data_IF_597487345232
#
_entry.id   IF_597487345232
#
_cell.length_a   1.000
_cell.length_b   1.000
_cell.length_c   1.000
_cell.angle_alpha   90.00
_cell.angle_beta   90.00
_cell.angle_gamma   90.00
#
_symmetry.space_group_name_H-M   'P 1'
#
loop_
_entity.id
_entity.type
_entity.pdbx_description
1 polymer ?
#
# COMPACT_ATOMS: atom_id res chain seq x y z
N UNK A 1 52.14 17.47 24.19
CA UNK A 1 51.79 18.52 25.24
C UNK A 1 52.03 20.01 24.02
N UNK A 2 51.16 20.86 24.88
CA UNK A 2 51.81 22.61 24.06
C UNK A 2 50.41 23.20 24.39
N UNK A 3 50.70 24.58 24.83
CA UNK A 3 49.96 25.77 25.61
C UNK A 3 50.45 27.32 25.26
N UNK A 4 49.94 28.07 25.12
CA UNK A 4 48.60 28.62 25.63
C UNK A 4 48.12 29.56 24.49
N UNK A 5 47.26 30.66 24.66
CA UNK A 5 45.89 30.64 25.02
C UNK A 5 44.72 31.19 24.28
N UNK A 6 43.46 31.88 24.64
CA UNK A 6 42.92 32.85 24.61
C UNK A 6 41.70 32.77 25.58
N UNK A 7 41.30 33.62 26.21
CA UNK A 7 39.92 33.76 26.67
C UNK A 7 38.93 34.56 25.61
N UNK A 8 38.17 34.51 25.01
CA UNK A 8 37.02 35.22 24.76
C UNK A 8 35.96 35.23 26.02
N UNK A 9 34.91 36.19 26.41
CA UNK A 9 34.07 36.33 27.35
C UNK A 9 32.97 35.16 27.07
N UNK A 10 32.32 35.04 28.20
CA UNK A 10 31.16 34.02 28.28
C UNK A 10 30.53 35.43 28.07
N UNK A 11 29.75 35.46 27.76
CA UNK A 11 27.89 35.90 26.86
C UNK A 11 27.19 35.42 27.53
N UNK A 12 27.10 35.73 28.97
CA UNK A 12 25.84 35.55 29.95
C UNK A 12 24.54 35.46 29.17
N UNK A 13 23.82 34.68 29.17
CA UNK A 13 22.62 34.35 28.53
C UNK A 13 21.74 34.55 29.78
N UNK A 14 21.34 36.12 29.98
CA UNK A 14 20.11 36.57 30.93
C UNK A 14 19.07 36.39 29.84
N UNK A 15 18.27 35.06 30.42
CA UNK A 15 16.84 34.82 30.26
C UNK A 15 16.58 35.50 31.02
N UNK A 16 15.61 36.14 30.84
CA UNK A 16 15.05 37.29 32.00
C UNK A 16 13.25 36.88 31.88
N UNK A 17 13.19 36.58 33.35
CA UNK A 17 11.72 36.40 33.51
C UNK A 17 10.62 37.77 33.30
N UNK A 18 9.51 36.95 32.48
CA UNK A 18 8.66 37.63 31.60
C UNK A 18 7.79 37.97 32.77
N UNK A 19 7.58 37.60 34.07
CA UNK A 19 6.84 37.85 35.09
C UNK A 19 7.41 39.18 35.53
N UNK A 20 8.06 39.49 35.35
CA UNK A 20 8.73 40.97 36.09
C UNK A 20 9.44 41.92 35.15
N UNK A 21 8.51 42.62 34.92
CA UNK A 21 9.00 44.65 34.91
C UNK A 21 8.01 45.04 34.26
N UNK A 22 7.39 46.51 34.38
CA UNK A 22 6.82 47.64 33.25
C UNK A 22 8.12 48.06 32.21
N UNK A 23 7.58 47.96 31.03
CA UNK A 23 7.86 49.33 30.34
C UNK A 23 9.55 48.82 29.82
N UNK A 24 9.80 48.22 28.90
CA UNK A 24 11.02 48.04 27.88
C UNK A 24 11.07 47.13 26.48
N UNK A 25 10.68 45.77 27.08
CA UNK A 25 11.09 44.74 26.21
C UNK A 25 10.16 43.76 25.75
N UNK A 26 9.35 43.60 24.48
CA UNK A 26 8.50 42.84 24.42
C UNK A 26 8.92 41.27 24.75
N UNK A 27 8.08 40.82 25.63
CA UNK A 27 8.08 39.44 25.67
C UNK A 27 7.42 38.25 24.67
N UNK A 28 8.03 38.01 24.03
CA UNK A 28 7.15 37.03 22.78
C UNK A 28 6.49 35.80 23.31
N UNK A 29 4.80 35.84 23.21
CA UNK A 29 4.45 34.77 23.37
C UNK A 29 3.17 33.93 22.71
N UNK A 30 3.53 32.34 22.40
CA UNK A 30 3.15 31.40 21.61
C UNK A 30 1.98 30.81 22.58
N UNK A 31 0.74 30.62 21.68
CA UNK A 31 -0.08 29.43 22.35
C UNK A 31 -0.90 28.49 21.88
N UNK A 32 -0.97 27.11 22.08
CA UNK A 32 -1.07 26.18 21.10
C UNK A 32 -2.32 25.67 21.81
N UNK A 33 -3.56 24.72 20.54
CA UNK A 33 -4.25 24.20 21.79
C UNK A 33 -5.01 23.38 20.70
N UNK A 34 -5.17 22.35 21.18
CA UNK A 34 -5.57 20.85 20.69
C UNK A 34 -7.12 20.62 21.30
N UNK A 35 -7.73 19.34 21.15
CA UNK A 35 -8.95 19.06 21.56
C UNK A 35 -8.89 17.28 22.26
N UNK A 36 -8.13 16.87 21.53
CA UNK A 36 -7.68 15.34 21.66
C UNK A 36 -6.96 14.57 22.14
N UNK A 37 -5.82 15.62 22.65
CA UNK A 37 -4.86 15.21 23.60
C UNK A 37 -4.12 15.96 24.28
N UNK A 38 -2.89 16.22 24.58
CA UNK A 38 -2.12 16.84 25.83
C UNK A 38 -0.54 17.69 24.82
N UNK A 39 -0.38 18.38 25.04
CA UNK A 39 1.03 18.99 24.88
C UNK A 39 2.01 19.27 25.67
N UNK A 40 3.29 18.94 25.30
CA UNK A 40 4.92 18.79 26.66
C UNK A 40 5.95 19.64 25.63
N UNK A 41 6.97 19.84 26.23
CA UNK A 41 7.76 20.26 25.59
C UNK A 41 8.74 19.37 26.23
N UNK A 42 9.50 18.99 25.19
CA UNK A 42 10.79 17.97 26.16
C UNK A 42 12.39 18.94 25.92
N UNK A 43 12.97 18.27 26.78
CA UNK A 43 14.32 18.88 27.32
C UNK A 43 14.09 20.62 27.79
N UNK A 44 13.25 20.82 28.54
CA UNK A 44 13.16 21.83 29.55
C UNK A 44 14.40 22.10 30.66
N UNK A 45 15.14 24.12 30.30
CA UNK A 45 16.25 23.83 31.49
C UNK A 45 15.13 25.24 32.51
N UNK A 46 16.10 25.11 33.48
CA UNK A 46 15.73 26.17 34.49
C UNK A 46 15.55 27.44 33.88
N UNK A 47 14.39 28.35 33.71
CA UNK A 47 14.20 29.35 33.16
C UNK A 47 13.34 29.82 32.22
N UNK A 48 13.19 28.47 31.64
CA UNK A 48 12.62 27.88 30.19
C UNK A 48 10.73 28.43 30.97
N UNK A 49 10.20 29.57 30.24
CA UNK A 49 8.72 30.33 30.56
C UNK A 49 7.92 29.09 29.58
N UNK A 50 7.12 28.20 30.46
CA UNK A 50 6.33 27.45 29.63
C UNK A 50 4.93 27.32 30.97
N UNK A 51 3.91 27.28 29.97
CA UNK A 51 2.82 27.05 30.76
C UNK A 51 2.13 25.95 30.05
N UNK A 52 1.21 25.24 30.99
CA UNK A 52 0.26 24.16 29.97
C UNK A 52 0.58 22.46 29.82
N UNK A 53 2.32 22.35 30.29
CA UNK A 53 2.71 21.21 30.34
C UNK A 53 1.77 20.07 30.50
N UNK A 54 1.80 19.36 29.37
CA UNK A 54 0.60 17.88 29.70
C UNK A 54 -0.93 18.24 30.17
N UNK A 55 -1.23 19.53 29.54
CA UNK A 55 -2.21 19.85 29.14
C UNK A 55 -2.87 20.02 27.54
N UNK A 56 -4.26 20.51 27.47
CA UNK A 56 -4.84 20.83 25.75
C UNK A 56 -4.48 22.25 25.66
N UNK A 57 -4.00 23.04 26.50
CA UNK A 57 -3.68 24.36 26.27
C UNK A 57 -2.28 24.52 26.31
N UNK A 58 -1.29 25.05 25.52
CA UNK A 58 -0.05 25.24 26.03
C UNK A 58 0.84 26.51 25.78
N UNK A 59 1.19 27.50 26.42
CA UNK A 59 1.99 28.68 26.50
C UNK A 59 3.50 28.55 26.93
N UNK A 60 4.36 29.10 25.45
CA UNK A 60 5.62 29.29 25.40
C UNK A 60 5.77 30.67 25.38
N UNK A 61 6.99 31.43 26.11
CA UNK A 61 7.16 32.33 26.60
C UNK A 61 8.78 32.87 26.46
N UNK A 62 9.14 33.95 25.74
CA UNK A 62 10.05 34.15 25.73
C UNK A 62 10.54 35.45 25.34
N UNK A 63 11.81 36.02 25.54
CA UNK A 63 12.33 37.68 25.32
C UNK A 63 13.38 37.34 24.25
N UNK A 64 13.69 35.83 23.62
CA UNK A 64 14.59 35.60 22.86
C UNK A 64 13.56 35.10 21.82
N UNK A 65 13.78 35.39 20.48
CA UNK A 65 13.19 34.54 19.27
C UNK A 65 13.62 33.91 19.03
N UNK A 66 14.94 33.33 19.51
CA UNK A 66 15.99 32.22 19.18
C UNK A 66 15.36 30.66 20.46
N UNK A 67 15.30 31.31 21.10
CA UNK A 67 14.69 30.39 22.61
C UNK A 67 13.20 30.08 21.80
N UNK A 68 12.25 31.02 21.75
CA UNK A 68 10.79 30.67 21.19
C UNK A 68 10.90 29.73 20.40
N UNK A 69 11.79 29.58 19.12
CA UNK A 69 11.40 28.99 18.49
C UNK A 69 12.07 27.45 18.54
N UNK A 70 13.62 27.47 19.75
CA UNK A 70 13.89 26.37 20.29
C UNK A 70 12.75 25.53 20.96
N UNK A 71 12.07 26.17 21.89
CA UNK A 71 11.21 25.32 22.61
C UNK A 71 10.20 25.13 21.95
N UNK A 72 9.45 25.83 20.52
CA UNK A 72 8.93 25.14 19.84
C UNK A 72 9.17 24.14 18.63
N UNK A 73 10.45 23.92 18.60
CA UNK A 73 10.67 22.66 17.93
C UNK A 73 10.67 21.50 18.55
N UNK A 74 10.98 21.60 19.70
CA UNK A 74 10.65 20.19 20.97
C UNK A 74 9.19 20.54 21.96
N UNK A 75 8.23 20.87 20.96
CA UNK A 75 6.59 20.68 21.41
C UNK A 75 5.84 19.12 21.00
N UNK A 76 5.89 18.68 21.78
CA UNK A 76 5.22 17.19 21.75
C UNK A 76 3.91 16.90 21.85
N UNK A 77 2.92 16.28 20.66
CA UNK A 77 1.94 15.95 21.09
C UNK A 77 1.45 14.36 21.77
N UNK A 78 0.81 14.38 23.01
CA UNK A 78 0.18 12.78 22.62
C UNK A 78 -1.46 12.59 23.03
N UNK A 79 -1.92 11.74 22.16
CA UNK A 79 -3.29 11.99 22.32
C UNK A 79 -4.11 11.06 23.38
N UNK A 80 -4.42 11.74 23.88
CA UNK A 80 -5.60 11.15 25.18
C UNK A 80 -6.97 10.39 24.83
N UNK A 81 -6.85 10.43 23.60
CA UNK A 81 -8.22 9.56 22.70
C UNK A 81 -7.44 8.18 22.09
N UNK A 82 -8.22 6.81 22.40
CA UNK A 82 -7.43 5.89 22.03
C UNK A 82 -8.64 5.66 20.76
N UNK A 83 -7.43 5.83 19.37
CA UNK A 83 -7.94 5.48 17.78
C UNK A 83 -7.18 5.09 16.88
N UNK A 84 -7.18 4.65 16.71
CA UNK A 84 -6.86 3.43 15.44
C UNK A 84 -5.90 4.36 14.39
N UNK A 85 -6.81 5.47 13.61
CA UNK A 85 -6.70 6.55 12.73
C UNK A 85 -7.37 7.12 13.16
N UNK A 86 -6.94 8.86 13.25
CA UNK A 86 -7.36 10.02 13.98
C UNK A 86 -6.63 11.18 13.71
N UNK A 87 -7.58 12.35 13.78
CA UNK A 87 -6.82 14.07 13.82
C UNK A 87 -7.58 14.62 14.74
N UNK A 88 -6.31 15.50 15.29
CA UNK A 88 -7.10 16.13 16.31
C UNK A 88 -6.47 17.54 14.88
N UNK A 89 -7.36 18.73 15.75
CA UNK A 89 -6.95 20.41 14.81
C UNK A 89 -6.25 20.95 16.02
N UNK A 90 -5.51 21.48 15.59
CA UNK A 90 -4.11 22.11 16.55
C UNK A 90 -4.14 23.95 16.16
N UNK A 91 -4.88 24.66 16.88
CA UNK A 91 -4.84 26.20 16.84
C UNK A 91 -3.31 26.85 17.32
N UNK A 92 -2.26 27.49 16.53
CA UNK A 92 -1.71 27.44 16.84
C UNK A 92 -1.81 29.49 17.06
N UNK A 93 -1.35 30.52 17.98
CA UNK A 93 -1.63 31.51 18.41
C UNK A 93 -0.29 31.83 18.71
N UNK A 94 -0.36 33.34 17.88
CA UNK A 94 0.98 34.33 17.94
C UNK A 94 0.73 35.48 17.85
N UNK A 95 0.76 36.61 18.96
CA UNK A 95 -0.29 37.93 18.90
C UNK A 95 -1.29 37.71 18.53
N UNK A 96 -2.00 38.90 17.59
CA UNK A 96 -3.28 39.00 16.83
C UNK A 96 -3.28 37.50 15.70
N UNK A 97 -2.25 36.81 15.52
CA UNK A 97 -2.35 35.87 14.42
C UNK A 97 -2.85 34.53 14.41
N UNK A 98 -3.48 33.94 14.08
CA UNK A 98 -3.89 32.17 14.30
C UNK A 98 -3.67 31.70 13.26
N UNK A 99 -2.90 30.81 13.52
CA UNK A 99 -2.78 29.24 12.49
C UNK A 99 -3.50 27.82 12.73
N UNK A 100 -4.49 27.04 11.59
CA UNK A 100 -5.16 25.85 12.55
C UNK A 100 -4.35 24.70 11.42
N UNK A 101 -4.29 23.73 12.08
CA UNK A 101 -2.91 22.87 11.36
C UNK A 101 -3.69 21.57 11.58
N UNK A 102 -3.93 20.45 10.81
CA UNK A 102 -4.51 19.15 11.53
C UNK A 102 -3.09 18.47 11.63
N UNK A 103 -3.73 17.64 13.02
CA UNK A 103 -2.35 16.55 12.99
C UNK A 103 -3.15 15.19 12.99
N UNK A 104 -2.32 14.54 12.16
CA UNK A 104 -2.79 12.90 11.48
C UNK A 104 -2.15 11.90 12.91
N UNK A 105 -3.02 11.57 13.38
CA UNK A 105 -2.78 10.41 14.42
C UNK A 105 -3.12 9.14 14.08
N UNK A 106 -2.01 8.23 13.97
CA UNK A 106 -1.87 6.73 13.51
C UNK A 106 -1.34 6.02 14.32
N UNK A 107 -2.26 4.55 14.76
CA UNK A 107 -1.26 3.65 15.42
C UNK A 107 -0.30 3.29 14.55
N UNK A 108 1.10 3.05 15.06
CA UNK A 108 2.34 2.11 14.06
C UNK A 108 1.65 0.90 13.69
N UNK A 109 1.78 0.24 13.22
CA UNK A 109 1.77 -1.12 12.57
C UNK A 109 3.10 -2.13 12.96
N UNK A 110 2.79 -3.43 13.48
CA UNK A 110 4.14 -3.82 13.84
C UNK A 110 4.64 -4.57 12.42
N UNK A 111 5.78 -4.45 12.07
CA UNK A 111 6.05 -4.20 10.88
C UNK A 111 6.24 -6.33 9.91
N UNK A 112 5.73 -6.22 9.11
CA UNK A 112 5.51 -7.76 8.73
C UNK A 112 7.35 -8.16 8.09
N UNK A 113 7.89 -8.81 8.65
CA UNK A 113 9.60 -9.14 8.25
C UNK A 113 9.70 -10.65 7.32
N UNK A 114 9.92 -10.35 6.06
CA UNK A 114 10.35 -11.75 5.42
C UNK A 114 12.02 -11.80 5.42
N UNK A 115 12.32 -13.14 5.19
CA UNK A 115 13.81 -13.48 5.04
C UNK A 115 14.00 -13.21 3.72
N UNK A 116 14.85 -12.32 3.32
CA UNK A 116 15.30 -11.74 1.86
C UNK A 116 15.96 -13.24 1.05
N UNK A 117 15.95 -14.06 1.58
CA UNK A 117 16.53 -15.14 0.49
C UNK A 117 17.64 -15.22 0.10
N UNK A 118 18.60 -15.72 -0.72
CA UNK A 118 19.29 -15.91 -1.70
C UNK A 118 19.12 -16.07 -2.78
N UNK A 119 18.31 -16.45 -3.60
CA UNK A 119 17.32 -16.33 -4.81
C UNK A 119 16.10 -16.68 -4.98
N UNK A 120 15.99 -16.37 -6.48
CA UNK A 120 14.81 -16.00 -6.46
C UNK A 120 13.35 -17.06 -6.47
N UNK A 121 14.38 -18.58 -6.12
CA UNK A 121 13.42 -19.58 -5.61
C UNK A 121 12.77 -19.36 -4.39
N UNK A 122 13.54 -18.69 -3.35
CA UNK A 122 13.33 -18.38 -1.71
C UNK A 122 12.58 -17.18 -1.61
N UNK A 123 12.75 -16.24 -2.81
CA UNK A 123 12.19 -14.91 -2.89
C UNK A 123 10.84 -15.00 -3.36
N UNK A 124 10.47 -15.70 -3.90
CA UNK A 124 9.15 -15.81 -5.25
C UNK A 124 8.28 -17.20 -4.94
N UNK A 125 7.12 -17.40 -4.93
CA UNK A 125 6.45 -17.94 -4.65
C UNK A 125 5.76 -17.86 -5.90
N UNK A 126 5.20 -18.64 -7.70
CA UNK A 126 4.41 -18.89 -8.47
C UNK A 126 3.21 -19.30 -7.84
N UNK A 127 1.97 -18.38 -8.34
CA UNK A 127 0.52 -18.97 -7.87
C UNK A 127 -0.17 -19.07 -9.12
N UNK A 128 -1.05 -19.79 -9.09
CA UNK A 128 -2.18 -19.81 -10.37
C UNK A 128 -2.91 -20.47 -9.73
N UNK A 129 -4.43 -19.99 -10.35
CA UNK A 129 -5.89 -20.77 -10.15
C UNK A 129 -5.91 -21.34 -11.41
N UNK A 130 -6.52 -22.90 -11.35
CA UNK A 130 -7.29 -23.25 -12.78
C UNK A 130 -8.89 -23.58 -12.59
N UNK A 131 -9.29 -23.85 -13.78
CA UNK A 131 -10.62 -24.62 -13.64
C UNK A 131 -10.86 -25.70 -14.85
N UNK A 132 -11.15 -26.89 -15.09
CA UNK A 132 -11.34 -27.56 -16.61
C UNK A 132 -10.11 -27.00 -17.35
N UNK A 133 -8.86 -26.71 -17.11
CA UNK A 133 -8.35 -26.23 -17.95
C UNK A 133 -6.92 -27.11 -18.03
N UNK A 134 -6.72 -27.96 -17.55
CA UNK A 134 -5.16 -28.86 -17.42
C UNK A 134 -4.76 -28.81 -18.25
N UNK A 135 -4.87 -28.56 -19.49
CA UNK A 135 -4.06 -28.49 -20.78
C UNK A 135 -2.90 -27.53 -21.03
N UNK A 136 -3.74 -26.35 -20.39
CA UNK A 136 -3.23 -25.22 -20.58
C UNK A 136 -1.95 -24.89 -19.22
N UNK A 137 -2.83 -25.67 -17.74
CA UNK A 137 -2.00 -25.78 -16.73
C UNK A 137 -0.43 -26.27 -16.92
N UNK A 138 -0.52 -27.53 -17.68
CA UNK A 138 0.19 -28.34 -17.92
C UNK A 138 1.73 -27.80 -18.95
N UNK A 139 0.91 -26.58 -19.44
CA UNK A 139 1.62 -26.07 -20.71
C UNK A 139 2.67 -24.70 -20.10
N UNK A 140 1.66 -24.17 -18.72
CA UNK A 140 2.37 -23.12 -17.92
C UNK A 140 3.09 -23.64 -17.25
N UNK A 141 3.08 -25.21 -16.45
CA UNK A 141 3.81 -25.61 -15.86
C UNK A 141 5.08 -26.53 -16.13
N UNK A 142 5.02 -26.63 -17.15
CA UNK A 142 6.45 -27.02 -17.68
C UNK A 142 7.09 -25.65 -18.83
N UNK A 143 6.60 -24.89 -19.00
CA UNK A 143 6.91 -23.43 -19.37
C UNK A 143 8.35 -23.14 -18.25
N UNK A 144 7.12 -23.04 -17.14
CA UNK A 144 7.63 -22.17 -15.71
C UNK A 144 9.04 -23.57 -15.40
N UNK A 145 9.22 -24.56 -15.48
CA UNK A 145 9.99 -25.60 -15.68
C UNK A 145 11.16 -25.78 -16.00
N UNK A 146 11.54 -25.40 -17.58
CA UNK A 146 12.24 -25.14 -18.51
C UNK A 146 13.06 -23.42 -17.67
N UNK A 147 12.49 -22.74 -17.22
CA UNK A 147 13.69 -21.52 -16.86
C UNK A 147 13.81 -21.46 -15.49
N UNK A 148 12.99 -21.86 -14.54
CA UNK A 148 12.71 -22.11 -13.23
C UNK A 148 12.40 -23.35 -13.07
N UNK A 149 13.51 -24.70 -12.54
CA UNK A 149 13.09 -25.62 -12.18
C UNK A 149 12.93 -25.86 -11.08
N UNK A 150 13.25 -25.44 -9.81
CA UNK A 150 12.91 -25.38 -8.76
C UNK A 150 11.91 -24.32 -7.76
N UNK A 151 11.92 -23.75 -8.89
CA UNK A 151 10.42 -21.88 -7.85
C UNK A 151 9.27 -22.70 -7.38
N UNK A 152 8.99 -22.96 -6.32
CA UNK A 152 7.17 -22.90 -5.76
C UNK A 152 6.38 -22.57 -6.58
N UNK A 153 5.55 -23.59 -7.03
CA UNK A 153 4.59 -23.53 -7.47
C UNK A 153 3.16 -23.25 -6.51
N UNK A 154 2.02 -22.57 -6.20
CA UNK A 154 0.91 -22.95 -5.71
C UNK A 154 -0.03 -23.41 -6.68
N UNK A 155 -0.71 -23.90 -6.97
CA UNK A 155 -2.14 -23.92 -7.93
C UNK A 155 -3.68 -23.98 -6.94
N UNK A 156 -4.21 -23.19 -6.85
CA UNK A 156 -5.46 -23.45 -6.74
C UNK A 156 -6.79 -23.88 -7.23
N UNK A 157 -7.30 -24.88 -7.07
CA UNK A 157 -8.37 -25.72 -8.33
C UNK A 157 -9.74 -25.94 -8.05
N UNK A 158 -10.10 -25.20 -8.61
CA UNK A 158 -11.98 -25.60 -8.08
C UNK A 158 -12.67 -26.50 -9.07
N UNK A 159 -12.37 -27.27 -10.02
CA UNK A 159 -12.16 -27.77 -11.48
C UNK A 159 -13.84 -28.88 -10.61
N UNK A 160 -14.37 -29.24 -11.55
CA UNK A 160 -16.07 -30.46 -11.41
C UNK A 160 -15.25 -31.67 -10.67
N UNK A 161 -14.30 -31.85 -11.34
CA UNK A 161 -12.99 -33.28 -11.22
C UNK A 161 -12.06 -33.09 -11.62
N UNK A 162 -11.40 -32.28 -10.17
CA UNK A 162 -9.94 -32.65 -9.88
C UNK A 162 -9.10 -33.41 -10.70
N UNK A 163 -7.79 -33.34 -11.60
CA UNK A 163 -6.92 -33.91 -12.03
C UNK A 163 -5.57 -33.95 -11.44
N UNK A 164 -4.91 -34.90 -10.31
CA UNK A 164 -3.82 -34.94 -10.23
C UNK A 164 -2.80 -33.80 -10.60
N UNK A 165 -2.18 -32.83 -10.19
CA UNK A 165 -1.11 -31.93 -10.69
C UNK A 165 -0.09 -32.74 -9.47
N UNK A 166 0.90 -32.53 -10.39
CA UNK A 166 1.88 -33.49 -9.62
C UNK A 166 3.87 -33.00 -10.39
N UNK A 167 4.67 -32.88 -9.68
CA UNK A 167 6.03 -32.43 -10.02
C UNK A 167 6.58 -31.61 -9.39
N UNK A 168 8.20 -31.40 -9.03
CA UNK A 168 9.09 -30.90 -8.07
C UNK A 168 8.44 -29.09 -7.70
N UNK A 169 8.30 -29.57 -6.71
CA UNK A 169 7.52 -28.22 -5.80
C UNK A 169 6.60 -27.64 -6.02
N UNK A 170 5.70 -28.25 -6.34
CA UNK A 170 4.36 -27.79 -6.78
C UNK A 170 3.25 -28.29 -5.71
N UNK A 171 2.43 -27.37 -5.23
CA UNK A 171 1.71 -28.03 -3.82
C UNK A 171 0.28 -27.64 -5.08
N UNK A 172 -0.91 -28.74 -5.13
CA UNK A 172 -2.08 -28.77 -5.53
C UNK A 172 -2.95 -28.25 -4.43
N UNK A 173 -3.68 -27.57 -4.22
CA UNK A 173 -4.74 -27.22 -3.23
C UNK A 173 -6.26 -27.39 -4.39
N UNK A 174 -7.26 -28.35 -3.87
CA UNK A 174 -8.78 -28.82 -4.11
C UNK A 174 -9.33 -27.91 -3.36
N UNK A 175 -10.43 -27.12 -4.03
CA UNK A 175 -11.15 -26.09 -3.61
C UNK A 175 -12.86 -27.09 -3.61
N UNK A 176 -13.79 -26.73 -3.00
CA UNK A 176 -15.10 -27.19 -3.92
C UNK A 176 -15.31 -26.92 -4.69
N UNK A 177 -16.06 -27.32 -5.96
CA UNK A 177 -16.53 -27.42 -7.44
C UNK A 177 -17.07 -25.63 -7.39
N UNK A 178 -16.61 -24.99 -8.29
CA UNK A 178 -16.76 -23.67 -8.74
C UNK A 178 -16.68 -22.43 -8.28
N UNK A 179 -15.93 -22.34 -6.82
CA UNK A 179 -16.34 -21.94 -6.17
C UNK A 179 -15.82 -20.20 -6.70
N UNK A 180 -14.72 -20.15 -7.59
CA UNK A 180 -14.33 -18.99 -8.74
C UNK A 180 -13.04 -18.56 -8.51
N UNK A 181 -12.64 -17.74 -9.15
CA UNK A 181 -11.77 -17.05 -9.21
C UNK A 181 -11.09 -16.38 -7.96
N UNK A 182 -11.29 -15.53 -7.23
CA UNK A 182 -11.05 -14.73 -5.92
C UNK A 182 -10.86 -15.67 -4.91
N UNK A 183 -11.91 -16.76 -4.67
CA UNK A 183 -11.87 -17.60 -4.06
C UNK A 183 -10.47 -18.33 -3.98
N UNK A 184 -9.86 -18.59 -4.98
CA UNK A 184 -8.88 -19.41 -5.27
C UNK A 184 -7.66 -18.64 -5.24
N UNK A 185 -7.27 -17.22 -5.42
CA UNK A 185 -6.46 -16.16 -4.98
C UNK A 185 -6.26 -16.72 -3.99
N UNK A 186 -7.55 -16.12 -2.62
CA UNK A 186 -7.27 -15.89 -1.13
C UNK A 186 -6.48 -17.20 -0.90
N UNK A 187 -6.95 -18.61 -1.13
CA UNK A 187 -6.56 -20.23 -1.16
C UNK A 187 -4.97 -19.82 -1.29
N UNK A 188 -4.73 -19.54 -2.44
CA UNK A 188 -3.18 -19.75 -2.76
C UNK A 188 -2.38 -18.46 -2.38
N UNK A 189 -2.89 -17.54 -1.96
CA UNK A 189 -2.37 -16.63 -0.88
C UNK A 189 -2.09 -16.84 0.48
N UNK A 190 -3.00 -17.33 0.99
CA UNK A 190 -3.00 -18.08 1.99
C UNK A 190 -1.83 -18.99 2.68
N UNK A 191 -1.56 -19.90 1.14
CA UNK A 191 -0.40 -20.85 1.24
C UNK A 191 1.39 -20.08 1.08
N UNK A 192 1.34 -18.58 0.87
CA UNK A 192 2.51 -18.22 0.83
C UNK A 192 3.52 -18.10 1.89
N UNK A 193 4.78 -18.68 1.41
CA UNK A 193 5.53 -18.09 3.02
C UNK A 193 7.06 -17.04 2.63
N UNK A 194 6.94 -16.88 1.30
CA UNK A 194 7.79 -15.90 0.56
C UNK A 194 7.72 -14.66 0.74
N UNK A 195 8.68 -14.15 0.32
CA UNK A 195 8.69 -12.14 0.39
C UNK A 195 7.32 -11.62 -0.27
N UNK A 196 7.77 -12.18 -1.83
CA UNK A 196 6.95 -12.23 -3.17
C UNK A 196 6.29 -12.96 -3.44
N UNK A 197 5.05 -12.86 -4.39
CA UNK A 197 4.50 -13.74 -4.82
C UNK A 197 4.75 -13.16 -6.59
N UNK A 198 4.62 -14.25 -7.97
CA UNK A 198 3.77 -14.17 -9.13
C UNK A 198 3.04 -14.69 -9.44
N UNK A 199 1.57 -13.47 -9.27
CA UNK A 199 0.19 -13.91 -9.93
C UNK A 199 0.83 -14.38 -11.66
N UNK A 200 0.08 -15.36 -12.03
CA UNK A 200 -0.29 -15.99 -13.74
C UNK A 200 -1.83 -17.00 -13.46
N UNK A 201 -2.28 -16.05 -14.63
CA UNK A 201 -3.22 -17.12 -15.14
C UNK A 201 -3.23 -18.29 -16.31
N UNK A 202 -3.51 -19.49 -15.40
CA UNK A 202 -3.22 -21.04 -16.44
C UNK A 202 -3.38 -21.01 -17.71
N UNK A 203 -3.13 -20.04 -18.12
CA UNK A 203 -3.10 -19.78 -19.84
C UNK A 203 -2.33 -19.25 -20.33
N UNK A 204 -1.31 -18.88 -18.87
CA UNK A 204 -0.02 -17.90 -20.00
C UNK A 204 1.37 -19.30 -20.01
N UNK A 205 2.15 -18.76 -20.99
CA UNK A 205 3.55 -19.22 -21.18
C UNK A 205 4.32 -18.58 -20.99
N UNK A 206 5.74 -19.22 -20.02
CA UNK A 206 6.75 -18.93 -19.76
C UNK A 206 7.80 -18.56 -21.16
N UNK A 207 8.29 -17.63 -21.25
CA UNK A 207 8.82 -17.18 -22.83
C UNK A 207 10.99 -16.85 -22.26
N UNK A 208 11.54 -17.05 -23.43
CA UNK A 208 13.28 -16.55 -23.12
C UNK A 208 13.05 -15.59 -22.20
N UNK A 209 12.53 -14.58 -22.85
CA UNK A 209 12.06 -13.36 -22.64
C UNK A 209 11.34 -12.88 -20.85
N UNK A 210 10.70 -13.86 -20.31
CA UNK A 210 10.21 -14.25 -19.49
C UNK A 210 10.96 -14.05 -17.99
N UNK A 211 11.51 -12.63 -17.49
CA UNK A 211 12.41 -12.59 -16.38
C UNK A 211 12.11 -12.11 -14.92
N UNK A 212 11.87 -13.44 -13.75
CA UNK A 212 11.39 -13.07 -12.55
C UNK A 212 11.86 -11.81 -11.89
N UNK A 213 13.28 -11.97 -12.04
CA UNK A 213 14.82 -11.27 -11.59
C UNK A 213 14.48 -9.72 -11.51
N UNK A 214 13.95 -9.30 -12.89
CA UNK A 214 14.13 -8.19 -13.37
C UNK A 214 12.73 -7.50 -12.45
N UNK A 215 11.22 -8.20 -12.30
CA UNK A 215 10.57 -7.41 -11.05
C UNK A 215 11.17 -7.17 -10.06
N UNK A 216 11.97 -8.39 -9.77
CA UNK A 216 12.64 -8.32 -8.41
C UNK A 216 13.19 -7.25 -7.52
N UNK A 217 14.20 -6.89 -8.97
CA UNK A 217 15.22 -6.03 -8.71
C UNK A 217 14.96 -4.58 -8.98
N UNK A 218 13.67 -4.10 -9.76
CA UNK A 218 12.83 -2.86 -9.16
C UNK A 218 12.41 -2.71 -7.84
N UNK A 219 11.80 -4.06 -7.36
CA UNK A 219 10.93 -3.72 -5.95
C UNK A 219 11.61 -4.18 -4.89
N UNK A 220 12.69 -4.15 -4.80
CA UNK A 220 14.10 -3.97 -3.58
C UNK A 220 14.49 -2.70 -3.99
N UNK A 221 14.65 -1.77 -4.98
CA UNK A 221 14.87 -0.68 -5.18
C UNK A 221 13.73 0.61 -4.41
N UNK A 222 12.61 -0.24 -4.96
CA UNK A 222 11.54 0.67 -4.44
C UNK A 222 10.20 -0.12 -3.36
N UNK A 223 10.55 -0.77 -2.32
CA UNK A 223 10.13 -1.98 -1.62
C UNK A 223 8.59 -1.66 -0.86
N UNK A 224 7.93 -0.40 -1.49
CA UNK A 224 6.42 -0.11 -1.40
C UNK A 224 5.83 -0.20 -2.63
N UNK A 225 6.55 -1.02 -4.04
CA UNK A 225 5.78 -1.04 -5.30
C UNK A 225 5.59 -2.58 -5.18
N UNK A 226 4.32 -2.89 -5.40
CA UNK A 226 3.79 -3.69 -6.83
C UNK A 226 3.36 -3.93 -7.97
N UNK A 227 4.12 -4.67 -9.09
CA UNK A 227 4.67 -4.45 -10.30
C UNK A 227 4.10 -5.12 -11.29
N UNK A 228 3.10 -4.89 -12.21
CA UNK A 228 2.43 -5.60 -13.74
C UNK A 228 3.51 -5.60 -14.80
N UNK A 229 3.57 -6.59 -15.35
CA UNK A 229 3.88 -6.91 -16.46
C UNK A 229 3.49 -6.92 -18.15
N UNK A 230 3.24 -7.36 -18.92
CA UNK A 230 3.13 -7.23 -20.01
C UNK A 230 2.18 -9.26 -20.67
N UNK A 231 1.50 -9.02 -21.85
CA UNK A 231 1.05 -10.51 -21.81
C UNK A 231 0.55 -10.04 -23.56
N UNK A 232 1.41 -11.22 -23.75
CA UNK A 232 1.84 -10.87 -25.17
C UNK A 232 2.16 -10.24 -26.03
N UNK A 233 2.61 -8.66 -25.32
CA UNK A 233 3.13 -7.53 -25.76
C UNK A 233 2.21 -6.50 -25.30
N UNK A 234 0.59 -7.05 -25.18
CA UNK A 234 -0.01 -6.20 -24.76
C UNK A 234 0.07 -5.94 -23.12
N UNK A 235 0.39 -4.24 -22.65
CA UNK A 235 0.12 -3.68 -21.93
C UNK A 235 -1.66 -3.27 -21.45
N UNK A 236 -1.85 -4.16 -20.32
CA UNK A 236 -3.27 -3.76 -19.55
C UNK A 236 -3.02 -3.24 -18.41
N UNK A 237 -3.49 -1.68 -18.36
CA UNK A 237 -3.17 -1.12 -17.17
C UNK A 237 -4.29 0.21 -17.04
N UNK A 238 -4.39 0.66 -16.05
CA UNK A 238 -5.72 1.73 -15.65
C UNK A 238 -5.29 2.72 -14.29
N UNK A 239 -5.67 3.83 -14.09
CA UNK A 239 -5.86 4.84 -13.39
C UNK A 239 -7.55 4.84 -12.94
N UNK A 240 -7.50 4.68 -11.58
CA UNK A 240 -8.71 5.11 -11.04
C UNK A 240 -9.31 6.22 -9.92
N UNK A 241 -9.65 7.18 -10.65
CA UNK A 241 -10.21 8.39 -9.56
C UNK A 241 -11.62 7.54 -8.64
N UNK A 242 -11.06 7.64 -7.82
CA UNK A 242 -12.04 7.88 -6.43
C UNK A 242 -12.38 9.44 -5.79
N UNK A 243 -13.59 9.72 -5.34
CA UNK A 243 -14.09 10.48 -4.63
C UNK A 243 -14.96 9.93 -3.41
N UNK A 244 -14.55 10.05 -2.55
CA UNK A 244 -15.55 9.53 -1.25
C UNK A 244 -16.93 10.13 -1.44
N UNK A 245 -17.17 11.08 -1.34
CA UNK A 245 -18.79 11.77 -1.26
C UNK A 245 -18.93 12.13 -0.07
N UNK A 246 -20.36 11.99 0.53
CA UNK A 246 -20.52 12.00 1.79
C UNK A 246 -21.51 11.19 2.66
N UNK A 247 -22.35 11.48 3.44
CA UNK A 247 -22.74 9.89 4.21
C UNK A 247 -24.81 10.45 3.66
N UNK A 248 -24.59 11.22 2.42
CA UNK A 248 -25.90 11.43 1.99
C UNK A 248 -25.55 10.95 0.65
N UNK A 249 -24.95 11.16 -0.52
CA UNK A 249 -24.40 10.83 -1.76
C UNK A 249 -23.72 10.12 -2.27
N UNK A 250 -22.66 9.41 -1.25
CA UNK A 250 -21.89 8.59 -1.58
C UNK A 250 -20.57 8.56 -2.46
N UNK A 251 -19.80 7.39 -2.29
CA UNK A 251 -18.57 7.65 -3.31
C UNK A 251 -18.80 7.70 -5.10
N UNK A 252 -17.70 8.63 -5.69
CA UNK A 252 -18.11 7.93 -7.28
C UNK A 252 -16.39 7.86 -7.34
N UNK A 253 -16.48 6.47 -8.34
CA UNK A 253 -15.29 5.97 -9.01
C UNK A 253 -15.49 5.88 -10.32
N UNK A 254 -14.32 6.25 -11.04
CA UNK A 254 -13.87 6.45 -12.48
C UNK A 254 -12.92 5.53 -12.66
N UNK A 255 -12.70 4.39 -13.98
CA UNK A 255 -12.01 4.34 -14.30
C UNK A 255 -11.18 4.86 -15.50
N UNK A 256 -10.16 4.60 -15.96
CA UNK A 256 -9.53 5.50 -16.94
C UNK A 256 -8.44 5.00 -17.48
N UNK A 257 -8.17 4.90 -18.69
CA UNK A 257 -7.31 4.62 -19.42
C UNK A 257 -5.64 5.56 -19.26
N UNK A 258 -4.77 5.22 -19.06
CA UNK A 258 -3.80 6.00 -18.57
C UNK A 258 -2.80 5.30 -17.20
N UNK A 259 -2.14 6.39 -17.18
CA UNK A 259 -1.05 6.04 -15.72
C UNK A 259 -0.80 7.54 -15.20
N UNK A 260 -0.19 7.39 -13.81
CA UNK A 260 -0.56 8.77 -13.15
C UNK A 260 0.60 9.51 -13.29
N UNK A 261 2.03 9.12 -13.21
CA UNK A 261 3.08 9.70 -13.84
C UNK A 261 4.16 8.61 -14.26
N UNK A 262 5.33 8.80 -15.00
CA UNK A 262 6.70 7.42 -15.41
C UNK A 262 6.97 7.56 -13.85
N UNK A 263 7.65 6.05 -14.05
CA UNK A 263 8.30 5.79 -12.60
C UNK A 263 9.67 6.48 -12.95
N UNK A 264 10.00 6.82 -11.41
CA UNK A 264 11.38 7.65 -11.44
C UNK A 264 12.36 6.39 -11.37
N UNK A 265 13.66 6.57 -12.72
CA UNK A 265 14.82 6.10 -12.35
C UNK A 265 14.24 4.93 -13.30
N UNK A 266 13.33 4.72 -13.76
CA UNK A 266 13.06 3.15 -14.69
C UNK A 266 12.02 3.23 -15.86
N UNK A 267 12.69 3.42 -16.97
CA UNK A 267 12.55 3.64 -18.26
C UNK A 267 10.97 2.89 -18.92
N UNK A 268 10.33 3.04 -19.18
CA UNK A 268 8.89 2.37 -19.66
C UNK A 268 8.41 1.95 -18.49
N UNK A 269 8.33 2.38 -17.25
CA UNK A 269 7.60 2.13 -16.07
C UNK A 269 6.70 3.17 -15.83
N UNK A 270 5.73 3.25 -15.16
CA UNK A 270 4.53 3.80 -14.85
C UNK A 270 3.61 3.29 -13.61
N UNK A 271 3.54 4.59 -12.70
CA UNK A 271 2.60 4.14 -11.84
C UNK A 271 1.23 4.28 -12.14
N UNK A 272 0.26 3.64 -11.53
CA UNK A 272 -0.82 3.36 -12.07
C UNK A 272 -1.60 2.44 -10.68
N UNK A 273 -2.87 2.04 -10.97
CA UNK A 273 -3.71 1.77 -10.03
C UNK A 273 -4.10 0.17 -9.64
N UNK A 274 -4.03 -0.09 -11.22
CA UNK A 274 -4.16 -1.54 -11.68
C UNK A 274 -3.63 -2.04 -12.86
N UNK A 275 -3.58 -3.24 -12.91
CA UNK A 275 -2.60 -3.73 -14.09
C UNK A 275 -2.99 -5.37 -14.13
N UNK A 276 -2.81 -5.62 -15.24
CA UNK A 276 -2.84 -7.30 -16.01
C UNK A 276 -2.50 -8.12 -14.83
N UNK A 277 -2.94 -9.48 -15.30
CA UNK A 277 -2.69 -10.73 -14.71
C UNK A 277 -1.87 -11.44 -14.30
N UNK A 278 -0.30 -10.78 -15.09
CA UNK A 278 0.88 -10.84 -14.59
C UNK A 278 1.58 -9.99 -13.84
N UNK A 279 1.50 -10.21 -12.47
CA UNK A 279 1.45 -9.22 -11.42
C UNK A 279 2.46 -9.81 -10.32
N UNK A 280 3.89 -9.21 -10.09
CA UNK A 280 4.50 -9.85 -9.04
C UNK A 280 4.41 -8.76 -8.20
N UNK A 281 4.11 -9.44 -6.77
CA UNK A 281 3.64 -8.61 -5.65
C UNK A 281 4.24 -8.88 -3.93
N UNK A 282 3.90 -7.60 -3.39
CA UNK A 282 4.86 -8.33 -1.82
C UNK A 282 2.87 -9.11 -1.02
N UNK A 283 4.28 -10.20 -0.61
CA UNK A 283 3.07 -10.91 -0.05
C UNK A 283 1.70 -11.01 0.76
N UNK A 284 2.18 -9.88 1.73
CA UNK A 284 1.43 -8.98 2.85
C UNK A 284 0.67 -7.64 2.53
N UNK A 285 1.21 -6.67 1.70
CA UNK A 285 0.45 -6.16 0.70
C UNK A 285 -0.89 -6.62 0.32
N UNK A 286 -0.53 -7.88 -0.29
CA UNK A 286 -2.28 -8.19 -0.77
C UNK A 286 -2.64 -8.88 -0.49
N UNK A 287 -2.34 -9.34 1.31
CA UNK A 287 -2.94 -9.55 1.91
C UNK A 287 -3.75 -8.70 3.14
N UNK A 288 -3.10 -7.46 2.69
CA UNK A 288 -4.08 -6.62 3.49
C UNK A 288 -5.04 -5.82 2.80
N UNK A 289 -5.34 -6.61 1.71
CA UNK A 289 -6.04 -6.11 0.60
C UNK A 289 -7.24 -7.15 0.76
N UNK A 290 -6.88 -8.37 0.52
CA UNK A 290 -7.52 -9.64 0.25
C UNK A 290 -8.18 -9.90 -1.27
N UNK A 291 -8.85 -10.95 -1.59
CA UNK A 291 -9.63 -10.88 -2.74
C UNK A 291 -11.33 -10.85 -2.34
N UNK A 292 -12.35 -10.43 -2.90
CA UNK A 292 -13.20 -10.65 -2.24
C UNK A 292 -14.27 -12.19 -3.01
N UNK A 293 -14.76 -12.92 -2.38
CA UNK A 293 -14.77 -14.09 -2.55
C UNK A 293 -16.05 -14.17 -3.13
N UNK A 294 -16.66 -13.52 -3.05
CA UNK A 294 -18.47 -13.27 -3.74
C UNK A 294 -18.35 -13.28 -5.04
N UNK A 295 -17.15 -12.43 -5.70
CA UNK A 295 -16.74 -12.20 -7.31
C UNK A 295 -16.22 -13.49 -7.73
N UNK A 296 -16.92 -14.72 -8.33
CA UNK A 296 -16.78 -15.69 -9.24
C UNK A 296 -15.82 -15.41 -9.96
N UNK A 297 -16.12 -15.00 -11.45
CA UNK A 297 -15.78 -14.77 -12.36
C UNK A 297 -15.04 -13.53 -13.33
N UNK A 298 -15.63 -12.85 -12.59
CA UNK A 298 -15.10 -11.06 -13.51
C UNK A 298 -14.82 -10.67 -12.38
N UNK A 299 -13.76 -9.92 -11.90
CA UNK A 299 -13.20 -9.17 -10.94
C UNK A 299 -11.81 -8.35 -10.60
N UNK A 300 -11.32 -8.57 -12.19
CA UNK A 300 -9.79 -7.92 -11.94
C UNK A 300 -9.98 -6.89 -11.79
N UNK A 301 -10.66 -5.67 -11.93
CA UNK A 301 -10.66 -4.06 -11.60
C UNK A 301 -10.78 -4.13 -9.96
N UNK A 302 -11.69 -4.78 -9.77
CA UNK A 302 -12.82 -5.12 -8.37
C UNK A 302 -11.73 -5.12 -7.69
N UNK A 303 -10.42 -5.80 -7.41
CA UNK A 303 -9.48 -5.82 -6.10
C UNK A 303 -8.68 -4.68 -6.36
N UNK A 304 -8.50 -3.84 -7.51
CA UNK A 304 -7.47 -2.64 -7.10
C UNK A 304 -8.20 -1.57 -6.64
N UNK A 305 -9.91 -1.91 -6.82
CA UNK A 305 -10.35 -0.70 -5.91
C UNK A 305 -10.95 -1.29 -4.73
N UNK A 306 -10.45 -2.18 -4.04
CA UNK A 306 -10.64 -2.93 -2.75
C UNK A 306 -8.89 -1.99 -2.00
N UNK A 307 -7.80 -1.82 -3.15
CA UNK A 307 -6.54 -1.96 -3.13
C UNK A 307 -6.35 -0.22 -2.99
N UNK A 308 -7.41 0.36 -3.45
CA UNK A 308 -6.80 2.12 -3.32
C UNK A 308 -6.48 2.59 -1.84
N UNK A 309 -5.05 3.26 -1.73
CA UNK A 309 -4.82 3.33 -0.68
C UNK A 309 -3.97 3.02 -0.15
N UNK A 310 -3.68 1.08 -0.24
CA UNK A 310 -3.27 0.23 0.77
C UNK A 310 -2.12 -0.26 -0.26
N UNK A 311 -2.14 -0.43 -1.74
CA UNK A 311 -1.35 -0.76 -2.81
C UNK A 311 -0.72 0.67 -3.23
N UNK A 312 0.49 0.13 -3.87
CA UNK A 312 0.96 1.49 -4.84
C UNK A 312 1.93 0.12 -5.79
N UNK A 313 0.87 0.83 -7.32
CA UNK A 313 1.23 -0.17 -8.54
C UNK A 313 1.73 0.66 -9.27
N UNK A 314 2.79 0.22 -10.30
CA UNK A 314 3.55 -0.05 -11.39
C UNK A 314 3.12 -0.96 -12.28
N UNK A 315 3.19 -0.52 -13.80
CA UNK A 315 3.43 -1.30 -14.98
C UNK A 315 4.35 -1.07 -15.43
N UNK A 316 5.17 -2.23 -16.13
CA UNK A 316 6.66 -1.82 -16.62
C UNK A 316 6.57 -2.44 -17.75
N UNK A 317 7.22 -2.21 -18.80
CA UNK A 317 7.74 -2.69 -20.61
C UNK A 317 8.69 -3.50 -20.33
N UNK A 318 8.69 -4.34 -21.23
CA UNK A 318 9.09 -5.39 -21.73
C UNK A 318 9.47 -6.39 -20.41
N UNK A 319 8.46 -6.43 -19.29
CA UNK A 319 8.51 -7.98 -18.44
C UNK A 319 7.57 -8.24 -18.89
N UNK A 320 7.44 -9.28 -19.97
CA UNK A 320 6.79 -9.91 -20.40
C UNK A 320 6.58 -11.18 -20.58
N UNK A 321 5.22 -11.93 -20.40
CA UNK A 321 4.74 -13.58 -20.48
C UNK A 321 4.09 -13.66 -21.88
N UNK A 322 3.94 -15.21 -22.34
CA UNK A 322 3.20 -15.51 -23.51
C UNK A 322 1.89 -15.80 -22.96
N UNK A 323 1.16 -15.65 -23.81
CA UNK A 323 -0.24 -16.53 -23.53
C UNK A 323 -0.58 -17.26 -24.63
N UNK A 324 -1.20 -18.74 -23.95
CA UNK A 324 -1.53 -19.45 -24.82
C UNK A 324 -2.85 -19.32 -26.25
N UNK A 325 -3.38 -19.67 -27.15
CA UNK A 325 -4.20 -19.73 -28.42
C UNK A 325 -5.27 -19.94 -26.95
N UNK A 326 -6.17 -19.38 -26.73
CA UNK A 326 -7.62 -19.90 -26.07
C UNK A 326 -8.20 -21.43 -27.01
N UNK A 327 -8.83 -22.31 -26.68
CA UNK A 327 -9.32 -23.12 -27.87
C UNK A 327 -10.99 -23.22 -26.79
N UNK A 328 -11.89 -23.38 -27.85
CA UNK A 328 -12.91 -22.72 -27.21
C UNK A 328 -13.02 -24.45 -26.70
N UNK A 329 -13.93 -24.35 -25.43
CA UNK A 329 -14.55 -25.17 -24.62
C UNK A 329 -15.91 -25.25 -23.63
N UNK A 330 -16.79 -25.88 -24.35
CA UNK A 330 -18.13 -25.64 -24.03
C UNK A 330 -18.57 -25.37 -22.38
N UNK A 331 -18.40 -26.41 -21.88
CA UNK A 331 -18.25 -26.60 -20.68
C UNK A 331 -18.09 -25.47 -19.60
N UNK A 332 -16.28 -25.16 -20.19
CA UNK A 332 -15.54 -24.03 -19.62
C UNK A 332 -16.11 -22.44 -19.79
N UNK A 333 -16.58 -22.38 -20.81
CA UNK A 333 -17.20 -21.54 -21.65
C UNK A 333 -18.38 -20.69 -20.72
N UNK A 334 -19.08 -21.80 -20.82
CA UNK A 334 -20.32 -21.90 -19.70
C UNK A 334 -20.12 -21.26 -18.36
N UNK A 335 -19.11 -21.10 -18.19
CA UNK A 335 -18.83 -20.79 -16.59
C UNK A 335 -17.69 -19.32 -16.62
N UNK A 336 -16.85 -19.10 -18.05
CA UNK A 336 -16.22 -17.65 -18.02
C UNK A 336 -17.10 -16.94 -18.46
N UNK A 337 -17.99 -16.79 -19.01
CA UNK A 337 -19.17 -15.69 -19.76
C UNK A 337 -20.29 -15.84 -18.53
N UNK A 338 -19.97 -14.15 -17.35
CA UNK A 338 -21.49 -14.23 -16.49
C UNK A 338 -22.55 -14.18 -17.61
N UNK A 339 -23.18 -14.20 -17.07
CA UNK A 339 -24.91 -13.98 -17.77
C UNK A 339 -24.83 -12.84 -16.89
N UNK A 340 -26.35 -11.71 -17.64
CA UNK A 340 -26.48 -10.69 -17.66
C UNK A 340 -26.78 -10.40 -15.89
N UNK A 341 -27.78 -11.09 -15.48
CA UNK A 341 -28.10 -11.52 -13.83
C UNK A 341 -26.37 -11.76 -12.68
N UNK A 342 -25.40 -11.94 -13.48
CA UNK A 342 -24.84 -12.06 -12.30
C UNK A 342 -23.38 -10.77 -12.23
N UNK A 343 -23.50 -9.96 -13.60
CA UNK A 343 -23.18 -8.77 -13.96
C UNK A 343 -23.82 -7.59 -12.90
N UNK A 344 -25.44 -7.33 -12.91
CA UNK A 344 -26.38 -7.15 -12.25
C UNK A 344 -26.06 -7.31 -10.88
N UNK A 345 -25.65 -8.54 -9.76
CA UNK A 345 -25.53 -8.32 -8.98
C UNK A 345 -23.95 -7.79 -8.12
N UNK A 346 -23.01 -8.23 -9.35
CA UNK A 346 -21.79 -7.99 -9.14
C UNK A 346 -21.57 -6.26 -9.00
N UNK A 347 -22.48 -5.53 -9.70
CA UNK A 347 -22.63 -3.81 -10.18
C UNK A 347 -23.39 -3.75 -8.49
N UNK A 348 -24.42 -4.67 -7.76
CA UNK A 348 -25.03 -3.77 -7.04
C UNK A 348 -24.15 -4.58 -5.45
N UNK A 349 -23.65 -5.36 -5.49
CA UNK A 349 -22.48 -5.59 -4.41
C UNK A 349 -21.34 -4.64 -4.43
N UNK A 350 -20.58 -3.84 -5.53
CA UNK A 350 -19.72 -2.89 -5.67
C UNK A 350 -20.26 -1.99 -4.76
N UNK A 351 -21.60 -1.52 -5.27
CA UNK A 351 -21.94 -0.15 -4.94
C UNK A 351 -22.84 -0.22 -3.84
N UNK A 352 -23.10 -1.50 -3.00
CA UNK A 352 -23.33 -1.71 -1.47
C UNK A 352 -21.72 -1.53 -0.25
N UNK A 353 -21.00 -2.58 -1.24
CA UNK A 353 -19.90 -3.06 -0.46
C UNK A 353 -18.72 -1.13 -0.05
N UNK A 354 -18.52 -0.62 -1.41
CA UNK A 354 -17.70 0.11 -1.58
C UNK A 354 -18.72 2.20 -1.27
N UNK A 355 -19.92 1.57 -0.51
CA UNK A 355 -21.01 3.02 -0.26
C UNK A 355 -20.76 3.82 -1.86
N UNK A 356 -20.58 3.43 -2.88
CA UNK A 356 -20.51 4.57 -4.17
C UNK A 356 -22.11 4.29 -4.64
N UNK A 357 -22.02 5.54 -5.14
CA UNK A 357 -23.57 5.73 -6.11
C UNK A 357 -23.13 5.70 -7.29
N UNK A 358 -22.05 6.05 -7.99
CA UNK A 358 -21.88 5.82 -9.29
C UNK A 358 -20.31 4.96 -9.62
N UNK A 359 -20.20 4.14 -10.78
CA UNK A 359 -18.87 3.52 -10.91
C UNK A 359 -19.08 4.01 -12.46
N UNK A 360 -18.08 4.04 -13.41
CA UNK A 360 -17.53 4.11 -14.55
C UNK A 360 -16.29 3.02 -14.81
N UNK A 361 -16.07 2.39 -15.92
CA UNK A 361 -15.49 1.78 -16.27
C UNK A 361 -14.74 1.96 -17.94
#
# INVERSE_FOLDING_TARGET
GMTFPDQAPSAANHNTDCTSFALTQSCLQVSLSVKSGVLSVEDLLDGDQVEGQGQSELTISSSSLTQLNDLLSRVTYTSTIYHIRTSDLVSFTFEDHKAMFPIMIRRPSVPVLYDPGKDINSQVTIITKTFLRYKELNVLIQSIRKFYSKIKIIVADDSLNPEPVSGNNIEHYIMPPAQGWFAGRNLAVSQLTTKYFLWVDDDFEFLNETRIESFVEIMEGLPELDLGGEVSGDQFYFVLEYDEGDESDGGCLRRIRGFHQPLPGYDGCFLVDGVVNYFLARTDAVRSVGFDPFLKRVAHTEFFIDGVGKLMVASCKGLSVGHQKHQAQETYDSYRNPGKPEEEQKLAHHFFKNYLNYIKY
#
